data_IF_801402692568
#
_entry.id   IF_801402692568
#
_cell.length_a   1.000
_cell.length_b   1.000
_cell.length_c   1.000
_cell.angle_alpha   90.00
_cell.angle_beta   90.00
_cell.angle_gamma   90.00
#
_symmetry.space_group_name_H-M   'P 1'
#
loop_
_entity.id
_entity.type
_entity.pdbx_description
1 polymer ?
#
# COMPACT_ATOMS: atom_id res chain seq x y z
N UNK A 1 3.78 12.81 -1.85
CA UNK A 1 4.10 12.59 -3.09
C UNK A 1 4.57 11.48 -2.90
N UNK A 2 4.29 10.43 -4.07
CA UNK A 2 4.31 8.74 -4.30
C UNK A 2 5.73 8.45 -4.00
N UNK A 3 5.95 7.33 -3.01
CA UNK A 3 6.98 6.43 -3.10
C UNK A 3 6.87 5.30 -2.94
N UNK A 4 7.61 4.42 -4.06
CA UNK A 4 7.49 2.93 -4.06
C UNK A 4 8.18 2.16 -2.95
N UNK A 5 7.82 1.40 -2.46
CA UNK A 5 8.50 0.46 -1.65
C UNK A 5 8.41 -0.78 -2.44
N UNK A 6 9.52 -1.98 -3.02
CA UNK A 6 9.12 -2.96 -3.66
C UNK A 6 10.06 -3.99 -2.31
N UNK A 7 8.92 -5.54 -2.29
CA UNK A 7 9.60 -5.92 -0.94
C UNK A 7 10.16 -7.42 -1.84
N UNK A 8 10.16 -8.36 -0.82
CA UNK A 8 11.04 -9.52 -1.48
C UNK A 8 10.48 -10.54 -1.17
N UNK A 9 9.88 -10.72 -2.34
CA UNK A 9 9.61 -12.00 -2.72
C UNK A 9 10.08 -13.60 -2.67
N UNK A 10 10.15 -14.23 -2.03
CA UNK A 10 9.99 -15.66 -1.20
C UNK A 10 9.31 -16.24 -2.12
N UNK A 11 9.30 -17.50 -3.12
CA UNK A 11 8.80 -18.39 -3.50
C UNK A 11 9.06 -19.74 -3.81
N UNK A 12 8.66 -20.62 -4.64
CA UNK A 12 8.46 -21.85 -5.01
C UNK A 12 7.16 -21.96 -6.00
N UNK A 13 7.47 -23.91 -6.20
CA UNK A 13 6.43 -24.52 -6.43
C UNK A 13 5.04 -24.20 -6.37
N UNK A 14 4.82 -24.06 -5.04
CA UNK A 14 3.46 -23.85 -4.41
C UNK A 14 2.73 -22.35 -4.17
N UNK A 15 3.99 -21.29 -4.88
CA UNK A 15 3.16 -19.71 -4.84
C UNK A 15 4.73 -19.03 -4.17
N UNK A 16 4.01 -17.78 -4.04
CA UNK A 16 4.96 -16.62 -3.54
C UNK A 16 4.35 -15.75 -1.88
N UNK A 17 5.39 -15.64 -1.43
CA UNK A 17 5.07 -14.98 0.18
C UNK A 17 6.00 -14.07 0.08
N UNK A 18 5.17 -12.62 0.59
CA UNK A 18 6.32 -11.52 1.32
C UNK A 18 5.81 -11.20 2.57
N UNK A 19 7.16 -11.02 3.13
CA UNK A 19 7.09 -10.69 4.70
C UNK A 19 7.12 -9.02 5.15
N UNK A 20 6.09 -8.47 5.60
CA UNK A 20 6.10 -7.12 5.99
C UNK A 20 7.03 -7.19 7.32
N UNK A 21 8.09 -6.24 7.41
CA UNK A 21 8.67 -6.14 8.83
C UNK A 21 9.51 -5.12 8.58
N UNK A 22 9.51 -3.99 9.97
CA UNK A 22 10.10 -3.00 9.87
C UNK A 22 11.30 -3.18 9.84
N UNK A 23 12.08 -1.74 9.08
CA UNK A 23 13.56 -1.82 8.62
C UNK A 23 13.56 -1.76 7.31
N UNK A 24 14.11 -2.84 6.50
CA UNK A 24 14.46 -2.63 4.96
C UNK A 24 13.49 -3.64 4.18
N UNK A 25 12.42 -2.90 3.80
CA UNK A 25 12.23 -2.04 2.95
C UNK A 25 11.10 -0.89 3.68
N UNK A 26 10.31 -0.84 4.83
CA UNK A 26 9.43 -0.48 5.83
C UNK A 26 10.20 0.49 6.64
N UNK A 27 11.19 2.14 6.21
CA UNK A 27 11.61 2.75 7.05
C UNK A 27 11.06 2.73 8.81
N UNK A 28 9.89 2.24 9.09
CA UNK A 28 9.54 2.66 10.48
C UNK A 28 8.69 1.48 10.76
N UNK A 29 8.36 1.14 12.31
CA UNK A 29 7.37 0.94 13.07
C UNK A 29 6.46 0.15 12.52
N UNK A 30 6.08 -0.76 12.64
CA UNK A 30 4.35 -1.12 12.48
C UNK A 30 3.98 -1.49 13.44
N UNK A 31 2.93 -0.31 13.78
CA UNK A 31 2.39 -0.77 14.89
C UNK A 31 1.15 -1.14 14.81
N UNK A 32 0.63 -1.58 13.66
CA UNK A 32 -0.99 -1.98 13.13
C UNK A 32 -0.93 -2.26 11.61
N UNK A 33 -2.00 -3.52 11.01
CA UNK A 33 -1.94 -3.61 10.14
C UNK A 33 -3.48 -3.19 9.88
N UNK A 34 -4.03 -3.07 8.47
CA UNK A 34 -5.56 -2.75 8.62
C UNK A 34 -5.95 -3.37 6.98
N UNK A 35 -6.64 -4.22 6.97
CA UNK A 35 -7.76 -4.67 5.28
C UNK A 35 -8.49 -4.30 4.99
N UNK A 36 -8.61 -3.39 4.23
CA UNK A 36 -10.20 -3.56 3.28
C UNK A 36 -10.46 -4.14 2.26
N UNK A 37 -11.79 -4.69 2.44
CA UNK A 37 -12.37 -5.37 1.72
C UNK A 37 -13.71 -5.62 1.59
N UNK A 38 -14.26 -5.92 0.08
CA UNK A 38 -15.42 -5.58 -0.43
C UNK A 38 -15.66 -3.96 -0.21
N UNK A 39 -15.12 -3.38 -1.12
CA UNK A 39 -15.71 -2.21 -1.58
C UNK A 39 -16.42 -2.34 -2.94
N UNK A 40 -17.43 -1.52 -2.88
CA UNK A 40 -18.16 -1.69 -3.96
C UNK A 40 -17.37 -0.77 -5.23
N UNK A 41 -18.16 -1.12 -6.04
CA UNK A 41 -17.50 -0.81 -8.28
C UNK A 41 -17.98 1.09 -7.49
N UNK A 42 -16.75 1.92 -7.69
CA UNK A 42 -17.26 3.46 -7.77
C UNK A 42 -17.27 3.96 -6.51
N UNK A 43 -16.80 3.33 -5.51
CA UNK A 43 -17.04 3.58 -4.61
C UNK A 43 -15.63 3.77 -3.76
N UNK A 44 -15.15 4.97 -3.84
CA UNK A 44 -13.97 5.57 -3.37
C UNK A 44 -14.07 5.40 -1.33
N UNK A 45 -12.85 5.38 -0.79
CA UNK A 45 -12.70 5.30 0.90
C UNK A 45 -11.44 6.44 1.10
N UNK A 46 -11.31 6.72 1.98
CA UNK A 46 -9.79 7.87 2.28
C UNK A 46 -10.94 9.14 2.83
N UNK A 47 -10.49 10.17 1.89
CA UNK A 47 -10.47 11.40 1.96
C UNK A 47 -10.49 12.10 3.08
N UNK A 48 -9.23 11.80 3.94
CA UNK A 48 -8.32 11.72 5.07
C UNK A 48 -6.56 12.07 5.15
N UNK A 49 -6.43 13.15 5.78
CA UNK A 49 -4.98 13.20 5.25
C UNK A 49 -4.21 12.77 7.39
N UNK A 50 -3.12 12.49 7.51
CA UNK A 50 -3.01 12.03 8.60
C UNK A 50 -1.19 13.23 8.63
N UNK A 51 -1.14 13.65 9.63
CA UNK A 51 -0.16 14.87 10.38
C UNK A 51 0.86 14.16 10.58
N UNK A 52 1.05 13.15 10.82
CA UNK A 52 2.53 12.14 11.57
C UNK A 52 2.64 10.91 11.14
N UNK A 53 1.49 10.30 10.76
CA UNK A 53 1.53 8.63 10.53
C UNK A 53 2.11 8.42 8.88
N UNK A 54 2.73 7.59 8.79
CA UNK A 54 3.39 6.78 7.95
C UNK A 54 2.48 5.28 7.54
N UNK A 55 2.29 5.36 6.35
CA UNK A 55 1.97 3.99 5.74
C UNK A 55 2.14 3.39 4.45
N UNK A 56 2.07 2.34 4.63
CA UNK A 56 2.29 1.55 2.96
C UNK A 56 1.03 1.03 3.13
N UNK A 57 0.45 1.09 1.83
CA UNK A 57 -0.26 0.63 1.42
C UNK A 57 -0.23 -0.51 0.15
N UNK A 58 -0.83 -1.42 -0.22
CA UNK A 58 -0.75 -2.48 -0.80
C UNK A 58 -1.49 -3.57 -1.26
N UNK A 59 -1.90 -3.77 -2.60
CA UNK A 59 -3.03 -4.25 -3.34
C UNK A 59 -2.91 -5.73 -2.99
N UNK A 60 -3.00 -6.57 -2.47
CA UNK A 60 -2.99 -8.19 -2.48
C UNK A 60 -3.97 -8.82 -2.94
N UNK A 61 -4.75 -8.37 -3.83
CA UNK A 61 -5.64 -8.61 -5.00
C UNK A 61 -6.29 -7.97 -5.62
N UNK A 62 -6.64 -8.06 -7.25
CA UNK A 62 -6.81 -7.20 -7.97
C UNK A 62 -6.40 -5.45 -8.07
N UNK A 63 -6.70 -4.82 -8.13
CA UNK A 63 -6.73 -3.25 -8.24
C UNK A 63 -7.54 -2.53 -7.87
N UNK A 64 -6.33 -1.42 -7.46
CA UNK A 64 -7.24 0.09 -6.64
C UNK A 64 -5.82 0.97 -6.88
N UNK A 65 -6.61 2.56 -7.44
CA UNK A 65 -6.21 3.54 -7.30
C UNK A 65 -6.14 4.50 -6.45
N UNK A 66 -5.29 4.62 -6.04
CA UNK A 66 -4.52 5.70 -4.96
C UNK A 66 -4.56 7.30 -5.18
N UNK A 67 -5.20 7.94 -4.35
CA UNK A 67 -4.49 9.24 -4.77
C UNK A 67 -4.34 9.85 -3.69
N UNK A 68 -2.84 10.81 -3.86
CA UNK A 68 -2.45 11.15 -2.82
C UNK A 68 -2.16 12.52 -3.30
N UNK A 69 -2.37 13.62 -2.29
CA UNK A 69 -2.37 15.07 -2.03
C UNK A 69 -2.17 15.23 -1.33
N UNK A 70 -0.85 16.43 -1.10
CA UNK A 70 -0.43 17.01 -0.17
C UNK A 70 -0.53 18.62 0.14
N UNK A 71 -1.58 18.94 -0.70
CA UNK A 71 -2.67 20.71 -0.90
C UNK A 71 -1.78 21.16 -1.80
N UNK A 72 -0.46 20.88 -2.12
CA UNK A 72 0.41 21.71 -4.19
C UNK A 72 0.48 20.69 -4.77
N UNK A 73 0.62 18.98 -4.73
CA UNK A 73 0.44 18.58 -5.96
C UNK A 73 -0.40 16.87 -5.42
N UNK A 74 -1.70 16.83 -6.57
CA UNK A 74 -1.92 15.68 -6.34
C UNK A 74 -1.62 15.01 -7.82
N UNK A 75 -1.33 13.40 -7.12
CA UNK A 75 -0.86 12.35 -7.84
C UNK A 75 -1.45 11.12 -7.63
N UNK A 76 -1.83 10.19 -8.86
CA UNK A 76 -2.31 9.15 -9.02
C UNK A 76 -1.51 7.71 -8.85
N UNK A 77 -1.69 6.83 -8.01
CA UNK A 77 -1.31 5.56 -8.44
C UNK A 77 -2.04 4.43 -8.38
N UNK A 78 -1.79 3.41 -9.43
CA UNK A 78 -2.44 1.97 -9.57
C UNK A 78 -1.55 1.21 -8.44
N UNK A 79 -2.14 0.57 -7.50
CA UNK A 79 -1.71 -0.49 -6.52
C UNK A 79 -2.60 -1.93 -7.59
N UNK A 80 -1.56 -2.33 -8.58
CA UNK A 80 -2.11 -3.63 -8.51
C UNK A 80 -1.15 -4.83 -8.62
N UNK A 81 -0.24 -5.01 -8.24
CA UNK A 81 0.79 -6.05 -7.78
C UNK A 81 0.91 -5.82 -6.19
N UNK A 82 0.70 -7.24 -5.15
CA UNK A 82 1.53 -7.50 -4.18
C UNK A 82 2.56 -7.65 -3.64
N UNK A 83 3.64 -7.01 -4.75
CA UNK A 83 4.95 -7.09 -4.18
C UNK A 83 5.33 -5.79 -4.37
N UNK A 84 4.41 -5.05 -4.42
CA UNK A 84 5.08 -3.40 -4.11
C UNK A 84 3.66 -2.56 -3.61
N UNK A 85 4.29 -1.62 -2.65
CA UNK A 85 3.54 -0.47 -1.56
C UNK A 85 3.95 0.60 -2.35
#
# INVERSE_FOLDING_TARGET
MVRWISFDVMGDERGKLVALEPGNPIPFEIKRVYYIYGTKPGVSRGFHAHKEFEQVAVCVSGRCRMVLDDGQRREEAWLDRPDRG
#
